data_IF_680106041408
#
_entry.id   IF_680106041408
#
_cell.length_a   1.000
_cell.length_b   1.000
_cell.length_c   1.000
_cell.angle_alpha   90.00
_cell.angle_beta   90.00
_cell.angle_gamma   90.00
#
_symmetry.space_group_name_H-M   'P 1'
#
loop_
_entity.id
_entity.type
_entity.pdbx_description
1 polymer ?
#
# COMPACT_ATOMS: atom_id res chain seq x y z
N UNK A 1 1.74 -24.19 -8.04
CA UNK A 1 0.22 -24.17 -7.60
C UNK A 1 -0.27 -22.63 -6.73
N UNK A 2 -1.19 -21.65 -6.75
CA UNK A 2 -1.33 -20.57 -5.70
C UNK A 2 -1.45 -21.03 -4.77
N UNK A 3 -0.81 -20.40 -3.34
CA UNK A 3 -1.55 -20.56 -1.93
C UNK A 3 -2.25 -20.45 -1.77
N UNK A 4 -3.34 -19.52 -2.51
CA UNK A 4 -4.35 -18.49 -2.77
C UNK A 4 -5.93 -19.86 -1.97
N UNK A 5 -5.93 -20.26 -1.65
CA UNK A 5 -7.47 -21.10 -1.64
C UNK A 5 -8.77 -20.08 -2.26
N UNK A 6 -8.95 -19.68 -3.04
CA UNK A 6 -10.19 -19.17 -3.91
C UNK A 6 -11.65 -19.47 -2.78
N UNK A 7 -11.67 -20.64 -2.92
CA UNK A 7 -12.68 -21.39 -2.27
C UNK A 7 -13.14 -20.86 -0.87
N UNK A 8 -12.07 -20.81 -0.24
CA UNK A 8 -12.76 -20.79 1.08
C UNK A 8 -12.59 -19.03 1.01
N UNK A 9 -12.06 -18.48 0.61
CA UNK A 9 -12.56 -17.29 0.67
C UNK A 9 -13.70 -16.52 0.04
N UNK A 10 -13.89 -17.00 -0.70
CA UNK A 10 -15.44 -17.31 -1.19
C UNK A 10 -16.62 -17.20 -0.25
N UNK A 11 -16.20 -18.15 0.45
CA UNK A 11 -17.41 -18.90 1.20
C UNK A 11 -17.31 -17.90 2.39
N UNK A 12 -16.10 -17.53 2.94
CA UNK A 12 -15.74 -16.22 3.76
C UNK A 12 -16.83 -15.08 3.56
N UNK A 13 -16.40 -14.62 2.15
CA UNK A 13 -17.55 -13.10 1.70
C UNK A 13 -19.02 -13.88 1.55
N UNK A 14 -19.53 -15.14 1.88
CA UNK A 14 -21.04 -14.94 1.64
C UNK A 14 -21.34 -15.16 3.61
N UNK A 15 -20.40 -15.29 4.32
CA UNK A 15 -21.06 -15.09 5.80
C UNK A 15 -21.47 -13.50 6.34
N UNK A 16 -22.53 -13.46 6.78
CA UNK A 16 -23.36 -12.51 7.18
C UNK A 16 -22.45 -11.55 7.80
N UNK A 17 -21.57 -11.48 8.98
CA UNK A 17 -20.58 -11.09 9.81
C UNK A 17 -19.72 -10.34 9.05
N UNK A 18 -19.18 -11.35 7.93
CA UNK A 18 -18.59 -10.56 6.76
C UNK A 18 -19.30 -9.15 5.86
N UNK A 19 -20.55 -9.61 5.28
CA UNK A 19 -20.97 -8.22 5.18
C UNK A 19 -21.58 -7.44 5.87
N UNK A 20 -21.42 -7.54 6.93
CA UNK A 20 -22.01 -6.40 8.00
C UNK A 20 -20.86 -5.64 8.62
N UNK A 21 -19.56 -6.16 8.37
CA UNK A 21 -18.31 -5.89 8.47
C UNK A 21 -17.76 -4.51 7.11
N UNK A 22 -18.16 -5.18 5.99
CA UNK A 22 -17.92 -4.37 4.90
C UNK A 22 -19.32 -3.38 4.48
N UNK A 23 -20.38 -3.51 5.02
CA UNK A 23 -21.08 -2.25 4.94
C UNK A 23 -20.80 -0.87 6.08
N UNK A 24 -20.46 -1.77 7.20
CA UNK A 24 -19.90 -1.08 8.37
C UNK A 24 -18.64 0.03 7.64
N UNK A 25 -18.03 -0.96 7.00
CA UNK A 25 -16.63 -0.06 6.15
C UNK A 25 -17.11 1.39 5.31
N UNK A 26 -18.51 0.95 4.69
CA UNK A 26 -18.89 1.51 3.67
C UNK A 26 -19.03 3.14 4.07
N UNK A 27 -20.32 2.57 5.17
CA UNK A 27 -20.78 3.89 5.92
C UNK A 27 -19.71 4.79 6.92
N UNK A 28 -18.77 4.23 6.88
CA UNK A 28 -18.00 4.91 7.13
C UNK A 28 -17.22 5.88 6.34
N UNK A 29 -16.64 5.04 5.07
CA UNK A 29 -16.34 5.68 3.67
C UNK A 29 -17.29 7.19 3.62
N UNK A 30 -18.57 6.85 3.26
CA UNK A 30 -19.51 7.49 2.91
C UNK A 30 -19.41 8.87 3.77
N UNK A 31 -19.27 8.78 4.88
CA UNK A 31 -19.17 9.76 6.15
C UNK A 31 -17.93 10.70 5.71
N UNK A 32 -16.32 9.98 5.76
CA UNK A 32 -15.19 10.65 5.59
C UNK A 32 -14.58 10.96 4.14
N UNK A 33 -15.22 10.63 3.64
CA UNK A 33 -14.97 10.87 1.92
C UNK A 33 -15.39 12.05 1.16
N UNK A 34 -14.55 13.14 1.25
CA UNK A 34 -15.06 14.50 0.71
C UNK A 34 -14.44 15.16 -0.87
N UNK A 35 -13.94 16.46 -1.41
CA UNK A 35 -12.85 16.30 -2.01
C UNK A 35 -11.89 16.53 -1.99
N UNK A 36 -11.70 17.03 -0.17
CA UNK A 36 -10.22 17.10 0.07
C UNK A 36 -9.68 15.69 0.27
N UNK A 37 -10.21 14.49 -0.24
CA UNK A 37 -9.44 12.95 -0.39
C UNK A 37 -8.95 12.70 -0.81
N UNK A 38 -7.75 12.01 -0.33
CA UNK A 38 -7.36 11.14 -1.40
C UNK A 38 -6.54 9.64 -0.52
N UNK A 39 -6.43 8.27 -1.78
CA UNK A 39 -6.62 7.58 -1.04
C UNK A 39 -4.72 6.90 -1.49
N UNK A 40 -4.12 6.07 -0.48
CA UNK A 40 -2.82 5.84 -0.44
C UNK A 40 -2.72 4.01 -1.36
N UNK A 41 -2.46 4.05 -2.54
CA UNK A 41 -2.33 2.96 -2.91
C UNK A 41 -0.28 2.42 -3.60
N UNK A 42 -0.16 1.04 -2.43
CA UNK A 42 0.83 0.07 -3.11
C UNK A 42 1.16 -1.08 -3.97
N UNK A 43 -0.01 -1.30 -4.29
CA UNK A 43 -0.55 -2.45 -4.92
C UNK A 43 -0.56 -3.53 -4.17
N UNK A 44 -0.78 -3.23 -2.48
CA UNK A 44 -0.65 -4.48 -1.71
C UNK A 44 -1.71 -4.97 -1.56
N UNK A 45 -2.11 -6.28 -1.05
CA UNK A 45 -3.90 -6.58 -0.21
C UNK A 45 -4.61 -5.42 -0.08
N UNK A 46 -3.94 -5.14 1.11
CA UNK A 46 -4.86 -4.25 1.79
C UNK A 46 -5.37 -2.52 0.88
N UNK A 47 -4.02 -1.89 0.69
CA UNK A 47 -4.00 -0.83 -0.28
C UNK A 47 -5.44 -1.28 -1.79
N UNK A 48 -5.16 -2.35 -2.06
CA UNK A 48 -6.49 -2.56 -3.27
C UNK A 48 -7.85 -2.62 -2.70
N UNK A 49 -8.13 -2.99 -1.48
CA UNK A 49 -8.99 -2.99 -0.79
C UNK A 49 -10.25 -1.51 -0.63
N UNK A 50 -8.97 -0.92 -0.01
CA UNK A 50 -9.37 0.27 0.02
C UNK A 50 -9.19 1.20 -1.09
N UNK A 51 -8.86 1.10 -1.96
CA UNK A 51 -8.64 1.77 -3.44
C UNK A 51 -10.12 1.25 -3.85
N UNK A 52 -10.28 0.05 -4.19
CA UNK A 52 -11.65 -0.39 -4.45
C UNK A 52 -13.11 0.14 -3.76
N UNK A 53 -13.29 -0.29 -2.33
CA UNK A 53 -13.97 0.42 -1.44
C UNK A 53 -13.95 2.25 -1.84
N UNK A 54 -13.04 2.81 -1.69
CA UNK A 54 -13.42 4.22 -2.08
C UNK A 54 -13.71 5.01 -3.46
N UNK A 55 -13.24 3.96 -4.26
CA UNK A 55 -13.82 4.32 -5.60
C UNK A 55 -15.22 3.74 -5.55
N UNK A 56 -15.79 3.03 -5.37
CA UNK A 56 -16.96 2.51 -5.30
C UNK A 56 -17.98 3.39 -4.59
N UNK A 57 -17.49 3.94 -3.40
CA UNK A 57 -17.93 5.40 -2.74
C UNK A 57 -18.53 6.37 -3.05
N UNK A 58 -16.97 6.90 -3.82
CA UNK A 58 -17.20 7.72 -4.24
C UNK A 58 -16.33 8.03 -5.77
N UNK A 59 -16.71 7.80 -6.85
CA UNK A 59 -15.88 7.34 -8.10
C UNK A 59 -15.23 8.24 -8.30
N UNK A 60 -13.87 8.35 -8.93
CA UNK A 60 -13.07 9.57 -9.19
C UNK A 60 -12.43 9.99 -8.46
N UNK A 61 -12.27 9.39 -6.99
CA UNK A 61 -11.59 9.48 -6.16
C UNK A 61 -10.14 10.10 -5.90
N UNK A 62 -9.33 10.39 -6.15
CA UNK A 62 -7.61 10.51 -6.38
C UNK A 62 -6.96 9.37 -5.49
N UNK A 63 -6.53 7.97 -6.69
CA UNK A 63 -5.45 6.91 -6.06
C UNK A 63 -4.63 7.36 -6.07
N UNK A 64 -3.44 7.66 -5.22
CA UNK A 64 -1.94 8.17 -5.55
C UNK A 64 -0.96 6.80 -4.77
N UNK A 65 0.11 6.38 -5.72
CA UNK A 65 1.05 5.76 -5.67
C UNK A 65 2.47 5.98 -5.97
N UNK A 66 3.16 6.00 -5.33
CA UNK A 66 4.54 6.17 -5.07
C UNK A 66 5.06 4.86 -6.30
N UNK A 67 5.57 5.46 -7.25
CA UNK A 67 6.37 4.31 -7.72
C UNK A 67 7.87 4.46 -8.24
N UNK A 68 8.82 3.13 -7.42
CA UNK A 68 9.84 3.93 -7.53
C UNK A 68 10.51 3.14 -8.57
N UNK A 69 9.59 2.40 -9.40
CA UNK A 69 9.80 1.66 -10.97
C UNK A 69 10.37 0.08 -10.81
N UNK A 70 10.46 -0.69 -11.81
CA UNK A 70 10.98 -1.56 -11.64
C UNK A 70 12.29 -2.15 -11.82
N UNK A 71 13.20 -2.82 -10.85
CA UNK A 71 12.78 -3.65 -10.13
C UNK A 71 11.89 -3.69 -8.96
N UNK A 72 11.56 -2.57 -8.31
CA UNK A 72 11.66 -2.25 -7.20
C UNK A 72 10.74 -2.34 -6.17
N UNK A 73 9.37 -2.24 -6.84
CA UNK A 73 8.09 -2.07 -6.48
C UNK A 73 7.21 -3.14 -7.39
N UNK A 74 7.44 -3.36 -8.35
CA UNK A 74 6.65 -4.01 -8.74
C UNK A 74 7.59 -4.80 -10.26
N UNK A 75 7.17 -6.08 -10.66
CA UNK A 75 7.63 -6.25 -11.77
C UNK A 75 6.81 -5.67 -13.22
N UNK A 76 7.51 -5.60 -14.12
CA UNK A 76 6.65 -4.93 -15.19
C UNK A 76 5.50 -5.32 -15.58
N UNK A 77 5.08 -6.80 -15.44
CA UNK A 77 3.79 -7.51 -15.61
C UNK A 77 3.09 -6.73 -14.57
N UNK A 78 3.15 -7.04 -13.28
CA UNK A 78 2.22 -6.09 -12.13
C UNK A 78 2.23 -5.34 -12.34
N UNK A 79 2.87 -3.97 -12.74
CA UNK A 79 2.67 -2.54 -12.97
C UNK A 79 1.70 -2.60 -14.10
N UNK A 80 1.90 -3.16 -15.44
CA UNK A 80 0.47 -3.27 -16.29
C UNK A 80 -0.40 -3.63 -15.93
N UNK A 81 -0.82 -5.08 -15.13
CA UNK A 81 -1.73 -5.26 -14.30
C UNK A 81 -2.60 -4.14 -13.99
N UNK A 82 -1.74 -3.58 -12.47
CA UNK A 82 -2.70 -2.70 -11.94
C UNK A 82 -3.20 -0.95 -12.65
N UNK A 83 -2.00 -0.79 -13.83
CA UNK A 83 -2.63 0.43 -15.11
C UNK A 83 -3.95 -0.71 -15.49
N UNK A 84 -4.08 -1.62 -16.34
CA UNK A 84 -5.18 -2.51 -16.46
C UNK A 84 -6.23 -2.32 -16.26
N UNK A 85 -6.13 -2.80 -14.76
CA UNK A 85 -7.14 -2.72 -13.93
C UNK A 85 -7.82 -1.43 -13.60
N UNK A 86 -6.75 -0.48 -12.78
CA UNK A 86 -7.73 0.85 -12.44
C UNK A 86 -8.40 1.49 -13.90
N UNK A 87 -7.95 1.80 -15.19
CA UNK A 87 -8.43 1.96 -16.26
C UNK A 87 -10.33 1.43 -16.30
N UNK A 88 -9.88 0.04 -16.32
CA UNK A 88 -11.07 -0.90 -16.45
C UNK A 88 -11.70 -0.55 -15.47
N UNK A 89 -11.59 -0.43 -14.23
CA UNK A 89 -12.39 -0.45 -13.35
C UNK A 89 -12.82 1.53 -13.01
N UNK A 90 -12.34 2.30 -13.52
CA UNK A 90 -12.84 3.34 -13.46
C UNK A 90 -12.18 4.50 -12.45
N UNK A 91 -11.07 3.44 -12.53
CA UNK A 91 -9.82 4.31 -10.70
C UNK A 91 -9.31 5.51 -11.37
N UNK A 92 -9.24 6.51 -10.46
CA UNK A 92 -8.30 7.60 -10.77
C UNK A 92 -7.08 7.31 -10.63
N UNK A 93 -6.21 6.63 -11.04
CA UNK A 93 -5.16 6.21 -10.31
C UNK A 93 -4.06 6.93 -10.87
N UNK A 94 -3.09 7.96 -10.11
CA UNK A 94 -1.61 8.70 -10.63
C UNK A 94 -0.67 7.87 -9.96
N UNK A 95 0.47 7.59 -10.40
CA UNK A 95 1.62 7.17 -10.40
C UNK A 95 2.93 8.37 -9.96
N UNK A 96 3.43 8.52 -9.25
CA UNK A 96 4.36 9.21 -8.76
C UNK A 96 5.81 8.61 -8.82
N UNK A 97 6.66 8.91 -10.19
CA UNK A 97 8.25 8.32 -10.29
C UNK A 97 9.00 8.64 -8.98
N UNK A 98 9.72 7.45 -8.49
CA UNK A 98 10.53 7.64 -7.74
C UNK A 98 11.81 6.84 -7.66
N UNK A 99 13.12 8.16 -8.22
CA UNK A 99 14.30 6.89 -8.03
C UNK A 99 15.01 7.15 -7.17
N UNK A 100 15.02 6.45 -5.64
CA UNK A 100 15.34 6.00 -4.70
C UNK A 100 16.90 6.70 -4.69
N UNK A 101 17.70 6.18 -5.41
CA UNK A 101 19.12 6.42 -5.12
C UNK A 101 20.20 7.08 -6.56
N UNK A 102 18.86 8.13 -7.14
CA UNK A 102 19.20 9.22 -7.79
C UNK A 102 18.89 10.92 -6.88
N UNK A 103 18.21 10.35 -5.98
CA UNK A 103 18.12 11.60 -4.90
C UNK A 103 19.29 12.34 -4.53
N UNK A 104 19.57 13.66 -4.10
CA UNK A 104 20.96 13.99 -3.74
C UNK A 104 20.75 13.60 -2.05
N UNK A 105 19.78 14.03 -1.81
CA UNK A 105 20.09 13.94 -0.03
C UNK A 105 19.70 12.49 0.16
N UNK A 106 19.67 11.44 -0.72
CA UNK A 106 19.54 9.81 -0.49
C UNK A 106 21.44 9.47 -0.22
N UNK A 107 21.80 9.94 -1.71
CA UNK A 107 23.32 9.24 -2.26
C UNK A 107 24.35 10.13 -1.47
N UNK A 108 24.02 11.36 -1.03
CA UNK A 108 24.85 12.27 0.22
C UNK A 108 24.60 11.66 1.71
N UNK A 109 24.09 10.35 2.05
CA UNK A 109 23.91 10.29 3.58
C UNK A 109 25.51 9.87 4.28
N UNK A 110 25.56 9.33 5.23
CA UNK A 110 26.87 9.37 5.83
C UNK A 110 26.29 8.11 6.49
N UNK A 111 25.61 7.53 6.02
CA UNK A 111 25.29 5.95 7.14
C UNK A 111 24.13 4.98 6.51
N UNK A 112 23.77 4.35 6.65
CA UNK A 112 22.55 3.26 6.18
C UNK A 112 21.32 3.95 6.93
N UNK A 113 21.51 4.43 8.31
CA UNK A 113 20.55 4.69 8.69
C UNK A 113 20.11 5.83 8.14
N UNK A 114 20.82 7.05 7.95
CA UNK A 114 20.57 8.44 7.57
C UNK A 114 20.33 8.45 6.18
N UNK A 115 20.69 7.12 5.23
CA UNK A 115 20.32 6.69 3.77
C UNK A 115 18.93 6.50 3.99
N UNK A 116 18.35 5.39 4.89
CA UNK A 116 17.46 4.71 4.81
C UNK A 116 16.67 6.04 5.17
N UNK A 117 16.69 7.30 6.03
CA UNK A 117 15.86 7.92 6.95
C UNK A 117 15.41 9.08 5.40
N UNK A 118 16.87 9.39 4.60
CA UNK A 118 16.46 10.27 3.46
C UNK A 118 15.41 9.73 2.13
N UNK A 119 16.16 8.15 2.33
CA UNK A 119 15.22 7.79 1.14
C UNK A 119 13.68 7.70 1.28
N UNK A 120 13.43 7.27 2.79
CA UNK A 120 12.42 7.32 2.80
C UNK A 120 11.18 8.82 2.81
N UNK A 121 11.67 9.92 3.30
CA UNK A 121 11.59 11.05 3.13
C UNK A 121 11.33 11.62 2.17
N UNK A 122 11.84 11.50 0.62
CA UNK A 122 12.02 11.86 -0.78
C UNK A 122 10.96 11.04 -1.55
N UNK A 123 11.24 9.88 -0.81
CA UNK A 123 10.03 9.08 -1.32
C UNK A 123 8.41 9.66 -1.62
N UNK A 124 7.52 10.60 -0.80
CA UNK A 124 6.66 11.12 -0.75
C UNK A 124 6.77 12.84 -1.44
N UNK A 125 8.05 12.96 -1.95
CA UNK A 125 7.92 14.60 -2.42
C UNK A 125 7.15 14.68 -3.58
N UNK A 126 7.03 14.08 -4.38
CA UNK A 126 6.37 14.19 -5.73
C UNK A 126 4.46 13.88 -5.52
N UNK A 127 4.42 12.65 -4.62
CA UNK A 127 3.04 12.77 -3.94
C UNK A 127 2.28 13.99 -2.85
N UNK A 128 3.51 14.66 -2.38
CA UNK A 128 2.90 15.66 -1.40
C UNK A 128 2.65 16.81 -2.28
N UNK A 129 3.40 17.35 -3.33
CA UNK A 129 3.52 18.19 -3.90
C UNK A 129 2.29 18.40 -4.51
N UNK A 130 1.69 17.23 -5.53
CA UNK A 130 -0.03 16.73 -6.06
C UNK A 130 -0.99 16.90 -4.68
N UNK A 131 -0.67 16.47 -3.90
CA UNK A 131 -1.36 16.78 -2.69
C UNK A 131 -1.91 18.41 -2.11
N UNK A 132 -0.95 18.62 -2.25
CA UNK A 132 -0.66 20.48 -1.94
C UNK A 132 -1.61 21.54 -3.03
N UNK A 133 -0.93 20.59 -3.85
CA UNK A 133 -1.67 21.56 -5.86
C UNK A 133 -3.39 21.05 -5.67
N UNK A 134 -3.84 20.06 -5.14
CA UNK A 134 -5.28 19.42 -5.25
C UNK A 134 -5.47 19.86 -4.00
N UNK A 135 -4.85 20.39 -2.86
CA UNK A 135 -5.88 20.53 -1.92
C UNK A 135 -6.17 19.05 -1.07
N UNK A 136 -5.96 18.13 -1.53
CA UNK A 136 -5.93 16.44 -0.90
C UNK A 136 -5.51 16.60 0.14
N UNK A 137 -6.32 16.99 1.54
CA UNK A 137 -6.07 16.82 2.97
C UNK A 137 -6.04 15.56 3.99
N UNK A 138 -7.02 14.94 3.27
CA UNK A 138 -7.21 13.99 4.30
C UNK A 138 -6.75 12.92 3.09
N UNK A 139 -6.46 11.49 4.10
CA UNK A 139 -5.57 10.74 3.35
C UNK A 139 -6.26 9.15 3.90
N UNK A 140 -6.70 8.44 3.24
CA UNK A 140 -7.06 6.98 3.50
C UNK A 140 -6.05 5.71 3.54
N UNK A 141 -5.91 4.98 4.58
CA UNK A 141 -4.73 3.99 4.55
C UNK A 141 -5.71 2.57 4.62
N UNK A 142 -4.78 2.08 4.12
CA UNK A 142 -5.06 0.20 4.23
C UNK A 142 -4.19 -0.26 5.51
N UNK A 143 -4.10 0.61 6.53
CA UNK A 143 -3.30 -0.19 7.69
C UNK A 143 -4.40 -0.45 8.72
N UNK A 144 -3.64 -1.61 9.17
CA UNK A 144 -5.20 -3.10 9.86
C UNK A 144 -3.81 -3.13 11.31
N UNK A 145 -4.78 -3.48 12.48
CA UNK A 145 -4.50 -3.51 13.53
C UNK A 145 -3.60 -4.45 13.98
N UNK A 146 -4.01 -6.15 13.53
CA UNK A 146 -3.60 -7.13 13.35
C UNK A 146 -1.98 -7.12 12.84
N UNK A 147 -1.50 -6.17 11.94
CA UNK A 147 -0.65 -6.36 11.05
C UNK A 147 0.88 -6.04 11.86
N UNK A 148 0.84 -5.35 13.05
CA UNK A 148 1.97 -5.04 14.18
C UNK A 148 1.78 -4.30 15.78
N UNK A 149 2.21 -4.46 16.62
CA UNK A 149 1.52 -4.02 17.51
C UNK A 149 1.27 -2.43 18.22
N UNK A 150 1.92 -1.79 17.53
CA UNK A 150 1.91 -0.52 17.41
C UNK A 150 1.08 0.53 16.72
N UNK A 151 0.37 -0.37 15.68
CA UNK A 151 -0.62 0.03 14.88
C UNK A 151 -1.68 -0.27 15.56
N UNK A 152 -2.17 -1.82 16.47
CA UNK A 152 -3.11 -1.49 17.12
C UNK A 152 -2.54 -0.58 18.60
N UNK A 153 -1.98 0.04 18.39
CA UNK A 153 -1.99 0.94 19.86
C UNK A 153 -2.37 1.90 18.94
N UNK A 154 -1.78 2.47 18.01
CA UNK A 154 -2.28 3.67 17.50
C UNK A 154 -3.95 3.51 16.99
N UNK A 155 -4.57 2.50 16.98
CA UNK A 155 -6.08 2.13 16.18
C UNK A 155 -6.83 2.36 17.70
N UNK A 156 -6.42 1.57 18.78
CA UNK A 156 -7.17 2.04 20.08
C UNK A 156 -7.00 3.28 20.60
N UNK A 157 -6.11 4.26 20.34
CA UNK A 157 -5.79 5.33 21.26
C UNK A 157 -6.88 6.44 19.97
N UNK A 158 -6.52 6.30 18.81
CA UNK A 158 -7.38 7.48 17.89
C UNK A 158 -8.50 7.16 17.03
N UNK A 159 -8.81 5.85 17.25
CA UNK A 159 -9.88 5.36 16.24
C UNK A 159 -9.89 5.14 15.07
N UNK A 160 -11.00 5.04 14.22
CA UNK A 160 -10.54 4.85 12.47
C UNK A 160 -10.59 6.15 11.62
N UNK A 161 -10.93 7.30 12.45
CA UNK A 161 -10.31 8.08 11.66
C UNK A 161 -10.32 9.13 12.72
N UNK A 162 -9.30 10.20 12.28
CA UNK A 162 -8.51 10.93 13.59
C UNK A 162 -7.91 12.37 12.39
N UNK A 163 -7.79 13.05 13.60
CA UNK A 163 -6.69 14.78 12.86
C UNK A 163 -5.56 14.06 13.26
N UNK A 164 -4.72 14.97 12.39
CA UNK A 164 -2.83 15.23 12.85
C UNK A 164 -3.31 16.55 13.31
N UNK A 165 -2.53 16.40 14.61
CA UNK A 165 -2.06 17.73 14.95
C UNK A 165 -0.50 18.78 14.22
N UNK A 166 0.31 17.95 13.33
CA UNK A 166 1.48 18.54 12.74
C UNK A 166 2.00 17.81 12.09
N UNK A 167 1.11 17.42 10.77
CA UNK A 167 1.17 17.09 9.45
C UNK A 167 1.05 17.85 8.23
N UNK A 168 2.55 18.20 7.49
CA UNK A 168 3.14 19.08 6.83
C UNK A 168 1.92 19.13 5.79
N UNK A 169 1.31 17.93 5.59
CA UNK A 169 0.00 17.73 4.05
C UNK A 169 -1.31 17.16 4.59
N UNK A 170 -1.61 16.63 5.39
CA UNK A 170 -2.71 15.46 6.01
C UNK A 170 -3.06 16.99 7.36
N UNK A 171 -4.54 16.92 6.88
CA UNK A 171 -5.23 17.25 8.38
C UNK A 171 -5.65 16.02 8.85
N UNK A 172 -5.87 15.23 8.04
CA UNK A 172 -6.99 13.75 8.49
C UNK A 172 -6.50 12.25 8.07
N UNK A 173 -6.58 11.25 8.43
CA UNK A 173 -6.60 10.23 8.47
C UNK A 173 -7.39 9.59 8.50
N UNK A 174 -8.04 8.24 7.69
CA UNK A 174 -9.05 7.29 7.32
C UNK A 174 -8.86 6.04 7.61
N UNK A 175 -9.16 5.17 7.98
CA UNK A 175 -8.14 3.59 8.39
C UNK A 175 -9.41 2.53 8.20
N UNK A 176 -10.32 2.33 6.97
CA UNK A 176 -11.00 2.09 6.69
C UNK A 176 -11.06 0.38 7.35
N UNK A 177 -10.26 0.12 6.86
CA UNK A 177 -10.19 -1.93 7.46
C UNK A 177 -9.64 -1.93 8.49
N UNK A 178 -9.16 -0.98 9.13
CA UNK A 178 -7.73 -1.41 11.02
C UNK A 178 -8.42 -2.20 11.61
N UNK A 179 -9.77 -3.02 11.33
CA UNK A 179 -10.28 -3.85 12.27
C UNK A 179 -10.61 -5.31 11.61
N UNK A 180 -10.27 -5.32 10.30
CA UNK A 180 -10.38 -6.52 9.47
C UNK A 180 -9.32 -7.56 9.29
N UNK A 181 -9.13 -8.64 9.35
CA UNK A 181 -8.79 -9.21 9.48
C UNK A 181 -7.71 -9.76 8.22
N UNK A 182 -6.79 -10.86 7.95
CA UNK A 182 -6.30 -11.19 6.99
C UNK A 182 -7.05 -11.69 6.00
N UNK A 183 -7.78 -12.48 6.51
CA UNK A 183 -9.04 -13.25 6.09
C UNK A 183 -10.24 -12.87 5.28
N UNK A 184 -10.43 -11.14 6.00
CA UNK A 184 -11.62 -10.39 5.55
C UNK A 184 -11.05 -9.76 4.19
N UNK A 185 -9.89 -9.61 4.01
CA UNK A 185 -9.47 -8.42 3.02
C UNK A 185 -9.06 -9.75 1.73
N UNK A 186 -8.49 -11.30 1.84
CA UNK A 186 -8.71 -11.63 1.02
C UNK A 186 -10.20 -12.15 0.44
N UNK A 187 -11.28 -12.34 1.34
CA UNK A 187 -12.67 -12.65 1.30
C UNK A 187 -12.83 -11.90 0.27
N UNK A 188 -12.73 -9.80 0.40
CA UNK A 188 -12.98 -8.93 -0.25
C UNK A 188 -12.17 -8.85 -2.22
N UNK A 189 -11.27 -8.76 -1.96
CA UNK A 189 -10.47 -9.69 -3.22
C UNK A 189 -10.73 -10.50 -4.37
N UNK A 190 -10.89 -11.78 -3.46
CA UNK A 190 -11.30 -12.74 -4.36
C UNK A 190 -12.77 -12.41 -4.57
N UNK A 191 -13.57 -12.25 -3.59
CA UNK A 191 -15.28 -11.79 -4.49
C UNK A 191 -15.64 -11.38 -5.10
N UNK A 192 -14.92 -9.87 -5.31
CA UNK A 192 -14.62 -8.74 -6.31
C UNK A 192 -13.71 -9.26 -7.61
N UNK A 193 -13.31 -9.95 -7.59
CA UNK A 193 -12.18 -10.60 -8.78
C UNK A 193 -10.87 -9.72 -8.77
N UNK A 194 -10.38 -9.00 -7.45
CA UNK A 194 -9.55 -7.98 -7.98
C UNK A 194 -8.50 -8.04 -7.93
N UNK A 195 -7.36 -8.17 -8.65
CA UNK A 195 -5.84 -8.58 -9.12
C UNK A 195 -4.95 -8.73 -7.57
N UNK A 196 -4.00 -9.02 -7.64
CA UNK A 196 -3.26 -9.30 -6.36
C UNK A 196 -1.43 -9.01 -6.88
N UNK A 197 -0.48 -9.12 -6.58
CA UNK A 197 0.79 -9.22 -6.81
C UNK A 197 1.46 -10.89 -6.48
N UNK A 198 2.12 -10.93 -7.59
CA UNK A 198 2.60 -12.67 -7.37
C UNK A 198 2.96 -13.06 -6.59
N UNK A 199 4.22 -12.05 -5.58
CA UNK A 199 4.42 -12.51 -3.93
C UNK A 199 3.28 -13.32 -3.21
N UNK A 200 2.38 -12.92 -3.73
CA UNK A 200 1.22 -13.66 -2.53
C UNK A 200 1.00 -15.27 -3.06
N UNK A 201 0.62 -15.57 -4.26
CA UNK A 201 1.01 -16.80 -4.83
C UNK A 201 1.98 -17.56 -4.73
N UNK A 202 2.95 -17.07 -3.95
CA UNK A 202 4.49 -17.94 -3.99
C UNK A 202 5.11 -17.90 -2.69
N UNK A 203 4.13 -16.87 -1.27
CA UNK A 203 4.61 -16.95 -0.22
C UNK A 203 3.37 -17.01 1.07
N UNK A 204 2.23 -16.83 0.07
CA UNK A 204 1.05 -17.35 1.19
C UNK A 204 0.54 -15.68 1.68
N UNK A 205 -0.98 -16.14 1.70
CA UNK A 205 -1.32 -14.27 2.16
C UNK A 205 -1.56 -13.35 2.99
N UNK A 206 -0.51 -14.14 3.88
CA UNK A 206 0.26 -13.52 5.20
C UNK A 206 1.74 -12.80 4.52
N UNK A 207 1.70 -12.92 3.23
CA UNK A 207 2.95 -12.09 2.60
C UNK A 207 2.97 -10.60 2.64
N UNK A 208 4.58 -10.16 2.57
CA UNK A 208 4.18 -8.49 2.84
C UNK A 208 5.25 -8.20 1.18
N UNK A 209 5.15 -7.44 0.86
CA UNK A 209 6.03 -6.49 -0.21
C UNK A 209 6.19 -5.68 0.44
N UNK A 210 7.58 -5.95 1.56
CA UNK A 210 8.29 -4.95 2.40
C UNK A 210 9.49 -4.70 1.66
N UNK A 211 10.30 -3.96 0.86
CA UNK A 211 11.15 -3.31 0.42
C UNK A 211 11.50 -2.06 1.43
N UNK A 212 10.72 -1.86 1.91
CA UNK A 212 10.79 -0.36 3.18
C UNK A 212 10.62 -1.04 4.11
N UNK A 213 10.97 -1.88 4.76
CA UNK A 213 11.06 -2.61 5.91
C UNK A 213 12.16 -2.58 6.74
N UNK A 214 11.78 -2.25 8.00
CA UNK A 214 12.98 -1.95 9.12
C UNK A 214 13.83 -3.43 9.21
N UNK A 215 14.28 -4.03 8.04
CA UNK A 215 14.87 -5.43 8.18
C UNK A 215 16.77 -4.88 7.68
N UNK A 216 17.55 -5.16 8.10
CA UNK A 216 18.93 -4.72 7.62
C UNK A 216 19.25 -5.41 6.58
N UNK A 217 20.39 -4.80 5.94
CA UNK A 217 20.63 -4.89 4.58
C UNK A 217 20.57 -6.77 4.26
N UNK A 218 21.83 -7.70 4.74
CA UNK A 218 21.61 -8.87 4.86
C UNK A 218 20.02 -9.55 4.82
N UNK A 219 19.40 -9.19 5.55
CA UNK A 219 17.83 -9.55 6.33
C UNK A 219 17.02 -8.94 4.80
N UNK A 220 16.93 -7.88 4.31
CA UNK A 220 16.26 -7.36 3.16
C UNK A 220 16.85 -8.10 1.68
N UNK A 221 18.42 -8.18 1.72
CA UNK A 221 19.09 -9.23 0.36
C UNK A 221 18.32 -10.71 0.35
N UNK A 222 18.43 -10.98 1.28
CA UNK A 222 17.54 -12.46 1.42
C UNK A 222 16.01 -12.75 1.67
N UNK A 223 15.75 -11.38 1.10
CA UNK A 223 14.28 -11.55 1.27
C UNK A 223 14.03 -11.16 -0.17
N UNK A 224 14.66 -10.00 -0.71
CA UNK A 224 14.60 -10.13 -1.96
C UNK A 224 15.02 -11.56 -3.36
N UNK A 225 15.80 -11.81 -2.46
CA UNK A 225 15.89 -12.96 -3.01
C UNK A 225 15.39 -14.05 -3.14
N UNK A 226 14.25 -14.47 -2.22
CA UNK A 226 12.95 -14.97 -2.31
C UNK A 226 11.98 -15.27 -2.59
N UNK A 227 11.19 -13.70 -2.78
CA UNK A 227 10.55 -12.76 -3.47
C UNK A 227 10.44 -12.85 -4.87
N UNK A 228 11.86 -12.38 -5.40
CA UNK A 228 12.14 -12.46 -6.98
C UNK A 228 13.34 -12.37 -7.34
N UNK A 229 14.15 -13.68 -7.24
CA UNK A 229 15.56 -13.74 -7.94
C UNK A 229 15.97 -12.68 -8.91
N UNK A 230 15.00 -12.34 -9.74
CA UNK A 230 15.31 -11.22 -11.06
C UNK A 230 15.43 -9.91 -10.28
N UNK A 231 14.67 -9.40 -9.15
CA UNK A 231 15.00 -8.45 -8.24
C UNK A 231 16.06 -7.90 -7.96
N UNK A 232 16.10 -9.48 -7.58
CA UNK A 232 17.60 -9.50 -6.37
C UNK A 232 18.91 -8.99 -7.35
N UNK A 233 19.04 -10.03 -8.34
CA UNK A 233 19.71 -9.67 -9.36
C UNK A 233 19.92 -8.36 -9.84
N UNK A 234 18.63 -7.74 -10.57
CA UNK A 234 18.99 -6.25 -10.59
C UNK A 234 18.95 -5.28 -9.81
N UNK A 235 18.65 -5.71 -8.94
CA UNK A 235 19.15 -4.53 -7.31
C UNK A 235 20.77 -4.70 -6.85
N UNK A 236 20.95 -4.94 -7.69
CA UNK A 236 22.59 -5.42 -7.28
C UNK A 236 23.53 -4.99 -8.15
N UNK A 237 23.07 -4.82 -9.39
CA UNK A 237 23.36 -3.53 -10.48
C UNK A 237 23.05 -2.38 -10.40
N UNK A 238 22.55 -2.01 -9.99
CA UNK A 238 21.46 -0.30 -9.39
C UNK A 238 22.35 0.43 -8.29
N UNK A 239 22.46 -0.60 -7.08
CA UNK A 239 22.88 -0.47 -5.84
C UNK A 239 24.06 -0.29 -5.34
N UNK A 240 24.96 0.83 -4.26
CA UNK A 240 26.07 0.51 -4.45
C UNK A 240 26.01 -0.92 -3.29
N UNK A 241 27.58 -1.61 -3.67
CA UNK A 241 27.67 -2.83 -3.14
C UNK A 241 27.86 -2.73 -1.40
N UNK A 242 27.76 -1.71 -1.17
CA UNK A 242 28.17 -1.50 0.61
C UNK A 242 26.52 -1.55 1.49
N UNK A 243 25.58 -1.65 0.49
CA UNK A 243 23.97 -1.71 0.96
C UNK A 243 23.69 -3.12 1.10
N UNK A 244 24.56 -4.10 0.85
CA UNK A 244 24.20 -5.53 0.76
C UNK A 244 24.87 -6.25 1.77
#
# INVERSE_FOLDING_TARGET
MSSIDRNLFRLHARLPAFRRLVNRTIALLDRELDDATSVAFSGGKDSAVIADLCNRCRPGVPILCVDPGTPWHWTVAERSMWLDYARDAGWDLHLFPWQKWSEPGVSAAADERAHQRAAHSSMWVGMHAYQIEHGLTTVVMGLRADEAAGRKKLIMRRGLAYDYADHPVYRRAVLPIARWTTRDVWAYLVSRDLPWLSIYDQQGPEARNGWVGRSGGAERQAKLRRSAPEIAQAARQVLPTDLF
#
